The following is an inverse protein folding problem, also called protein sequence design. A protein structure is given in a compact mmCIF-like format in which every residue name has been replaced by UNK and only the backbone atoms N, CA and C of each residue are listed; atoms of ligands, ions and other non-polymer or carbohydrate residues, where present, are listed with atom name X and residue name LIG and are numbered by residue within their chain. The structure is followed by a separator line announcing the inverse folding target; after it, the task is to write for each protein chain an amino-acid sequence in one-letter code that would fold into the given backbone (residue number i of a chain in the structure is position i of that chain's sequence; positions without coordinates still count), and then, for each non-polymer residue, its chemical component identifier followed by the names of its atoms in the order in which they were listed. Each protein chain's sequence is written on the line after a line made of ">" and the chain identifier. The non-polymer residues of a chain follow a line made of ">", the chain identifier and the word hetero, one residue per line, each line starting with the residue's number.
data_IF_718226014360
#
_entry.id   IF_718226014360
#
_cell.length_a   1.000
_cell.length_b   1.000
_cell.length_c   1.000
_cell.angle_alpha   90.00
_cell.angle_beta   90.00
_cell.angle_gamma   90.00
#
_symmetry.space_group_name_H-M   'P 1'
#
loop_
_entity.id
_entity.type
_entity.pdbx_description
1 polymer ?
#
# COMPACT_ATOMS: atom_id res chain seq x y z
N UNK A 1 -13.62 -6.90 22.94
CA UNK A 1 -14.06 -7.41 21.71
C UNK A 1 -12.83 -6.50 21.05
N UNK A 2 -13.17 -4.90 21.31
CA UNK A 2 -11.84 -4.50 20.52
C UNK A 2 -10.63 -4.40 21.05
N UNK A 3 -10.40 -4.83 22.07
CA UNK A 3 -9.05 -4.77 22.82
C UNK A 3 -8.40 -6.55 22.27
N UNK A 4 -9.19 -7.67 21.82
CA UNK A 4 -8.64 -8.51 21.16
C UNK A 4 -8.30 -8.03 19.58
N UNK A 5 -8.97 -7.97 18.59
CA UNK A 5 -8.91 -6.89 17.38
C UNK A 5 -7.75 -6.05 18.02
N UNK A 6 -7.53 -5.09 18.44
CA UNK A 6 -6.43 -4.70 18.15
C UNK A 6 -4.88 -5.38 18.58
N UNK A 7 -4.97 -6.23 19.62
CA UNK A 7 -4.05 -7.31 20.13
C UNK A 7 -3.67 -8.43 18.34
N UNK A 8 -4.86 -8.41 17.99
CA UNK A 8 -4.13 -9.39 16.84
C UNK A 8 -3.66 -8.33 15.21
N UNK A 9 -3.91 -7.16 15.71
CA UNK A 9 -3.68 -6.12 14.38
C UNK A 9 -1.83 -6.02 14.81
N UNK A 10 -1.69 -5.78 16.55
CA UNK A 10 -0.47 -5.49 17.22
C UNK A 10 0.59 -6.51 16.56
N UNK A 11 -0.01 -7.81 16.81
CA UNK A 11 0.54 -8.74 16.04
C UNK A 11 1.18 -8.58 14.57
N UNK A 12 -0.04 -8.90 13.57
CA UNK A 12 0.04 -8.69 12.16
C UNK A 12 1.27 -7.73 12.41
N UNK A 13 1.10 -6.34 12.36
CA UNK A 13 2.23 -5.55 12.53
C UNK A 13 3.71 -6.09 12.45
N UNK A 14 3.87 -7.03 14.03
CA UNK A 14 5.11 -7.35 14.36
C UNK A 14 5.72 -8.25 13.47
N UNK A 15 4.48 -9.06 12.82
CA UNK A 15 5.06 -10.06 11.56
C UNK A 15 5.62 -9.79 10.35
N UNK A 16 5.09 -8.59 10.07
CA UNK A 16 5.11 -7.80 8.92
C UNK A 16 6.45 -7.07 8.69
N UNK A 17 6.53 -6.72 10.12
CA UNK A 17 7.97 -5.78 10.43
C UNK A 17 9.62 -6.87 10.57
N UNK A 18 8.95 -8.42 10.79
CA UNK A 18 10.12 -9.23 11.10
C UNK A 18 10.56 -9.22 9.52
N UNK A 19 9.18 -10.31 9.00
CA UNK A 19 9.32 -10.02 7.40
C UNK A 19 10.31 -8.54 6.26
N UNK A 20 9.82 -7.29 6.33
CA UNK A 20 10.16 -6.50 5.95
C UNK A 20 11.66 -6.56 6.14
N UNK A 21 12.31 -7.01 7.21
CA UNK A 21 13.67 -6.94 7.55
C UNK A 21 14.79 -7.94 7.30
N UNK A 22 13.61 -8.71 7.19
CA UNK A 22 13.99 -10.04 6.27
C UNK A 22 14.38 -9.98 5.15
N UNK A 23 13.14 -9.38 4.13
CA UNK A 23 13.50 -9.30 2.99
C UNK A 23 14.32 -8.26 2.34
N UNK A 24 14.32 -6.68 3.48
CA UNK A 24 15.31 -6.14 2.79
C UNK A 24 17.09 -6.94 2.91
N UNK A 25 17.47 -7.53 4.09
CA UNK A 25 18.78 -8.02 4.39
C UNK A 25 18.91 -9.22 3.13
N UNK A 26 17.82 -9.75 2.38
CA UNK A 26 17.65 -10.63 1.20
C UNK A 26 17.88 -9.86 0.02
N UNK A 27 17.80 -8.97 -0.37
CA UNK A 27 17.31 -8.13 -0.89
C UNK A 27 16.14 -7.88 -2.42
N UNK A 28 15.59 -8.69 -1.35
CA UNK A 28 14.12 -9.05 -1.61
C UNK A 28 13.07 -7.58 -2.24
N UNK A 29 13.25 -6.87 -2.86
CA UNK A 29 12.61 -5.05 -2.45
C UNK A 29 11.15 -4.98 -2.62
N UNK A 30 10.74 -5.75 -3.78
CA UNK A 30 9.21 -6.25 -4.38
C UNK A 30 8.91 -7.01 -3.11
N UNK A 31 9.42 -7.76 -2.19
CA UNK A 31 8.31 -8.48 -1.13
C UNK A 31 8.30 -7.20 0.16
N UNK A 32 9.66 -6.61 0.03
CA UNK A 32 9.50 -5.37 1.06
C UNK A 32 8.56 -4.46 0.99
N UNK A 33 8.18 -3.86 -0.43
CA UNK A 33 7.44 -3.30 -0.87
C UNK A 33 5.94 -3.52 -0.43
N UNK A 34 5.78 -4.87 -0.50
CA UNK A 34 4.27 -5.60 -0.48
C UNK A 34 3.91 -5.57 1.25
N UNK A 35 5.43 -6.09 2.44
CA UNK A 35 5.07 -6.24 3.84
C UNK A 35 4.93 -4.36 4.25
N UNK A 36 5.65 -3.42 3.63
CA UNK A 36 5.39 -1.96 3.86
C UNK A 36 3.62 -2.03 3.20
N UNK A 37 3.27 -2.00 2.63
CA UNK A 37 2.12 -1.66 2.03
C UNK A 37 1.03 -2.67 3.20
N UNK A 38 1.37 -3.65 3.39
CA UNK A 38 0.50 -4.10 4.08
C UNK A 38 0.89 -3.18 5.80
N UNK A 39 2.01 -3.06 6.25
CA UNK A 39 1.99 -2.37 7.24
C UNK A 39 1.35 -0.97 7.65
N UNK A 40 1.24 -0.54 6.60
CA UNK A 40 0.81 0.59 5.94
C UNK A 40 -1.07 0.51 6.31
N UNK A 41 -1.98 -0.61 5.78
CA UNK A 41 -3.39 -1.10 5.80
C UNK A 41 -3.55 -1.02 7.39
N UNK A 42 -2.43 -1.84 8.01
CA UNK A 42 -2.96 -2.68 9.82
C UNK A 42 -3.00 -1.57 10.34
N UNK A 43 -1.96 -0.05 10.32
CA UNK A 43 -2.01 1.02 11.20
C UNK A 43 -3.53 1.84 10.52
N UNK A 44 -4.14 1.73 9.32
CA UNK A 44 -4.79 2.53 8.73
C UNK A 44 -6.50 1.85 9.79
N UNK A 45 -6.23 0.36 9.65
CA UNK A 45 -7.16 -0.37 10.47
C UNK A 45 -7.27 -0.29 11.98
N UNK A 46 -6.11 0.58 12.64
CA UNK A 46 -6.32 0.67 13.77
C UNK A 46 -6.50 2.73 13.78
N UNK A 47 -6.81 2.92 13.18
CA UNK A 47 -7.12 4.20 13.34
C UNK A 47 -5.88 5.04 12.88
N UNK A 48 -4.77 4.62 13.24
CA UNK A 48 -3.55 5.18 13.06
C UNK A 48 -3.43 5.67 11.41
N UNK A 49 -4.23 6.59 10.60
CA UNK A 49 -3.91 6.99 9.56
C UNK A 49 -2.42 8.19 9.24
N UNK A 50 -1.62 8.35 10.01
CA UNK A 50 -0.59 8.83 9.93
C UNK A 50 0.69 8.26 10.02
N UNK A 51 0.51 6.80 10.63
CA UNK A 51 1.48 6.25 10.30
C UNK A 51 1.22 4.93 9.50
N UNK A 52 0.12 4.73 8.93
CA UNK A 52 -0.63 4.17 7.92
C UNK A 52 -0.22 4.84 6.51
N UNK A 53 -0.08 5.80 6.40
CA UNK A 53 0.12 6.98 5.25
C UNK A 53 1.80 6.97 5.11
N UNK A 54 2.21 7.59 6.29
CA UNK A 54 3.86 7.02 6.06
C UNK A 54 4.71 5.96 5.64
N UNK A 55 4.08 4.63 6.15
CA UNK A 55 4.03 3.36 5.17
C UNK A 55 3.61 2.92 3.95
N UNK A 56 2.35 3.06 3.18
CA UNK A 56 2.22 3.33 2.25
C UNK A 56 3.43 4.30 1.45
N UNK A 57 3.75 5.52 1.28
CA UNK A 57 4.45 6.45 1.09
C UNK A 57 6.05 5.73 0.87
N UNK A 58 6.21 4.69 1.71
CA UNK A 58 7.65 4.13 1.56
C UNK A 58 7.95 2.70 0.52
N UNK A 59 6.37 2.37 0.82
CA UNK A 59 6.09 1.19 -0.28
C UNK A 59 6.05 1.83 -1.63
N UNK A 60 5.16 3.46 -1.86
CA UNK A 60 5.09 3.18 -3.46
C UNK A 60 6.72 4.02 -3.43
N UNK A 61 7.55 4.82 -3.05
CA UNK A 61 9.06 4.97 -3.40
C UNK A 61 9.82 3.78 -3.84
N UNK A 62 9.53 2.21 -3.19
CA UNK A 62 9.99 1.00 -3.12
C UNK A 62 9.59 0.71 -4.77
N UNK A 63 7.69 0.64 -4.90
CA UNK A 63 7.83 0.47 -6.04
C UNK A 63 8.24 1.05 -7.52
N UNK A 64 8.34 2.19 -7.40
CA UNK A 64 8.44 3.56 -8.19
C UNK A 64 10.34 3.38 -8.25
N UNK A 65 10.68 2.97 -7.52
CA UNK A 65 12.68 2.93 -7.67
C UNK A 65 12.65 1.73 -8.61
N UNK A 66 11.97 0.76 -8.32
CA UNK A 66 11.79 -0.59 -9.05
C UNK A 66 11.08 -0.86 -10.50
N UNK A 67 10.68 0.04 -10.50
CA UNK A 67 10.05 0.58 -12.08
C UNK A 67 8.46 -0.62 -12.03
N UNK A 68 7.80 -0.70 -10.89
CA UNK A 68 6.79 -1.88 -10.74
C UNK A 68 5.70 -0.99 -10.73
N UNK A 69 5.21 -0.63 -11.86
CA UNK A 69 4.06 0.14 -11.97
C UNK A 69 2.41 -0.67 -11.54
N UNK A 70 3.02 -1.74 -11.34
CA UNK A 70 1.27 -2.65 -10.81
C UNK A 70 1.42 -2.08 -9.70
N UNK A 71 2.60 -2.72 -8.98
CA UNK A 71 2.53 -1.78 -7.17
C UNK A 71 2.32 -0.72 -6.72
N UNK A 72 2.96 0.16 -7.69
CA UNK A 72 2.55 1.30 -7.28
C UNK A 72 1.23 2.00 -7.70
N UNK A 73 0.66 1.19 -8.49
CA UNK A 73 -0.92 1.25 -8.63
C UNK A 73 -1.94 0.87 -7.35
N UNK A 74 -1.23 -0.20 -6.98
CA UNK A 74 -1.81 -0.96 -5.45
C UNK A 74 -1.88 0.09 -4.70
N UNK A 75 -0.44 0.91 -4.30
CA UNK A 75 -0.58 1.78 -3.12
C UNK A 75 -1.24 2.58 -2.94
N UNK A 76 -1.42 3.26 -4.36
CA UNK A 76 -2.37 4.86 -4.90
C UNK A 76 -3.60 4.30 -4.91
N UNK A 77 -4.13 3.28 -4.51
CA UNK A 77 -5.81 3.06 -4.66
C UNK A 77 -5.91 2.66 -2.87
N UNK A 78 -4.93 1.90 -1.91
CA UNK A 78 -4.95 2.29 -0.72
C UNK A 78 -4.90 3.51 0.29
N UNK A 79 -3.96 4.56 -0.62
CA UNK A 79 -3.85 6.02 0.13
C UNK A 79 -4.94 6.06 -0.22
N UNK A 80 -5.44 6.29 -1.52
CA UNK A 80 -7.23 6.84 -1.92
C UNK A 80 -8.01 6.63 -1.19
N UNK A 81 -7.65 5.29 -0.43
CA UNK A 81 -8.94 4.35 0.41
C UNK A 81 -8.77 5.34 1.84
N UNK A 82 -7.47 5.59 2.16
CA UNK A 82 -6.99 6.27 3.62
C UNK A 82 -7.61 7.47 3.34
N UNK A 83 -7.64 8.23 2.35
CA UNK A 83 -8.14 9.65 1.98
C UNK A 83 -9.63 9.68 2.08
N UNK A 84 -10.40 8.57 1.82
CA UNK A 84 -11.63 8.30 1.34
C UNK A 84 -12.15 8.30 3.42
N UNK A 85 -11.55 7.43 4.17
CA UNK A 85 -11.60 7.27 5.55
C UNK A 85 -11.61 8.23 6.39
N UNK A 86 -10.84 9.63 6.01
CA UNK A 86 -10.41 10.52 6.45
C UNK A 86 -11.35 11.83 5.78
N UNK A 87 -12.56 11.32 5.14
CA UNK A 87 -13.35 12.57 4.48
C UNK A 87 -12.30 13.51 3.25
N UNK A 88 -11.38 13.10 3.17
CA UNK A 88 -10.46 14.05 2.26
C UNK A 88 -10.62 13.38 0.82
N UNK A 89 -12.60 13.64 0.37
CA UNK A 89 -12.62 13.24 -0.74
C UNK A 89 -11.67 14.19 -2.23
N UNK A 90 -10.74 14.76 -2.44
CA UNK A 90 -10.26 15.40 -3.60
C UNK A 90 -9.24 14.55 -3.48
N UNK A 91 -8.55 14.54 -2.16
CA UNK A 91 -7.65 13.73 -2.02
C UNK A 91 -7.68 11.84 -2.93
N UNK A 92 -8.12 11.80 -1.81
CA UNK A 92 -8.87 10.36 -2.53
C UNK A 92 -8.80 10.06 -4.07
N UNK A 93 -9.99 11.35 -4.88
CA UNK A 93 -10.00 10.76 -5.98
C UNK A 93 -8.61 11.11 -6.72
N UNK A 94 -8.27 12.00 -6.62
CA UNK A 94 -6.83 12.08 -7.25
C UNK A 94 -6.17 11.11 -7.16
N UNK A 95 -6.22 10.20 -6.06
CA UNK A 95 -5.28 8.46 -6.03
C UNK A 95 -6.03 7.64 -6.76
N UNK A 96 -7.34 7.50 -6.79
CA UNK A 96 -7.94 6.93 -7.52
C UNK A 96 -7.68 6.90 -9.04
N UNK A 97 -7.76 8.57 -9.48
CA UNK A 97 -7.41 8.49 -10.63
C UNK A 97 -5.85 8.08 -11.17
N UNK A 98 -5.15 8.35 -10.00
CA UNK A 98 -3.59 7.82 -10.65
C UNK A 98 -3.56 6.55 -10.80
N UNK A 99 -4.42 5.73 -9.55
CA UNK A 99 -4.06 4.38 -9.96
C UNK A 99 -5.11 3.55 -11.16
N UNK A 100 -5.70 4.04 -11.18
CA UNK A 100 -6.65 4.20 -12.84
C UNK A 100 -5.74 4.04 -13.85
N UNK A 101 -4.75 5.03 -13.87
CA UNK A 101 -4.43 5.39 -15.35
C UNK A 101 -3.57 4.46 -14.94
N UNK A 102 -2.49 4.33 -14.14
CA UNK A 102 -1.67 3.28 -13.75
C UNK A 102 -2.08 1.52 -14.58
N UNK A 103 -3.08 1.08 -14.13
CA UNK A 103 -3.92 0.28 -13.98
C UNK A 103 -4.11 -0.12 -16.00
N UNK A 104 -4.31 1.26 -16.18
CA UNK A 104 -4.70 1.65 -18.15
C UNK A 104 -3.09 0.66 -18.65
N UNK A 105 -2.62 1.59 -18.64
CA UNK A 105 -0.96 1.54 -18.76
C UNK A 105 -0.98 0.06 -18.54
N UNK A 106 -0.40 -0.44 -17.52
CA UNK A 106 -0.46 -1.89 -17.88
C UNK A 106 -1.18 -3.01 -18.63
N UNK A 107 -2.21 -2.30 -18.57
CA UNK A 107 -3.43 -3.11 -19.34
C UNK A 107 -2.79 -3.18 -20.91
N UNK A 108 -2.53 -2.10 -21.40
CA UNK A 108 -1.98 -1.82 -22.84
C UNK A 108 -0.97 -2.29 -23.13
N UNK A 109 0.11 -2.48 -22.15
CA UNK A 109 1.47 -2.28 -22.05
C UNK A 109 1.04 -4.55 -22.46
N UNK A 110 0.53 -5.09 -21.78
CA UNK A 110 -0.07 -6.27 -21.70
C UNK A 110 -0.85 -7.17 -23.31
N UNK A 111 -1.17 -6.07 -23.82
CA UNK A 111 -2.21 -6.65 -25.11
C UNK A 111 -3.33 -6.56 -24.74
N UNK A 112 -4.05 -6.55 -23.12
CA UNK A 112 -5.13 -6.94 -23.12
C UNK A 112 -6.28 -6.18 -22.71
N UNK A 113 -6.55 -5.12 -24.37
CA UNK A 113 -7.13 -4.37 -24.27
C UNK A 113 -8.11 -4.33 -23.82
N UNK A 114 -8.79 -3.44 -22.91
CA UNK A 114 -10.04 -3.56 -22.10
C UNK A 114 -11.09 -2.60 -22.90
N UNK A 115 -11.36 -3.64 -23.97
CA UNK A 115 -12.76 -3.04 -24.90
C UNK A 115 -14.23 -2.66 -23.87
#
# INVERSE_FOLDING_TARGET
>A
MLKYYEGELDTAIAYFKWSLNSQLAAGEYENAANSLNNIGGMYKLKGDFKTGLSYYNQSYQMYDSLEMKRGVGTVLLNIGRLYEGLEFNELALENYKKSEQIRKEVSDEYGLGIV
#
